data_IF_902161541141
#
_entry.id   IF_902161541141
#
_cell.length_a   1.000
_cell.length_b   1.000
_cell.length_c   1.000
_cell.angle_alpha   90.00
_cell.angle_beta   90.00
_cell.angle_gamma   90.00
#
_symmetry.space_group_name_H-M   'P 1'
#
loop_
_entity.id
_entity.type
_entity.pdbx_description
1 polymer ?
#
# COMPACT_ATOMS: atom_id res chain seq x y z
N UNK A 1 -14.94 26.47 46.57
CA UNK A 1 -14.69 26.53 45.52
C UNK A 1 -14.32 25.14 44.52
N UNK A 2 -14.96 24.23 44.41
CA UNK A 2 -15.08 22.83 43.27
C UNK A 2 -13.99 23.20 42.10
N UNK A 3 -13.14 22.53 42.20
CA UNK A 3 -12.47 22.50 40.24
C UNK A 3 -13.05 21.32 39.65
N UNK A 4 -13.17 22.21 38.58
CA UNK A 4 -14.15 21.60 37.33
C UNK A 4 -13.22 20.68 36.59
N UNK A 5 -13.28 19.39 36.81
CA UNK A 5 -11.85 18.84 35.50
C UNK A 5 -12.40 18.57 34.49
N UNK A 6 -12.58 19.79 33.89
CA UNK A 6 -12.58 19.40 31.93
C UNK A 6 -12.44 17.98 31.75
N UNK A 7 -12.71 17.30 31.55
CA UNK A 7 -12.54 15.75 30.90
C UNK A 7 -12.04 16.18 29.33
N UNK A 8 -10.92 15.68 28.95
CA UNK A 8 -10.98 15.94 27.46
C UNK A 8 -11.37 14.83 27.18
N UNK A 9 -12.33 14.61 26.29
CA UNK A 9 -12.99 13.51 25.56
C UNK A 9 -12.24 12.94 24.27
N UNK A 10 -10.90 13.79 23.89
CA UNK A 10 -9.71 13.32 22.84
C UNK A 10 -9.36 12.19 23.40
N UNK A 11 -9.28 11.38 24.29
CA UNK A 11 -8.76 10.14 24.23
C UNK A 11 -9.76 9.20 24.16
N UNK A 12 -10.86 9.56 23.74
CA UNK A 12 -11.90 8.19 23.09
C UNK A 12 -12.18 8.22 22.05
N UNK A 13 -11.18 8.18 20.57
CA UNK A 13 -11.37 7.72 19.60
C UNK A 13 -10.85 6.28 19.32
N UNK A 14 -11.95 5.94 18.76
CA UNK A 14 -11.37 4.43 18.27
C UNK A 14 -10.40 4.38 16.61
N UNK A 15 -10.09 3.25 17.14
CA UNK A 15 -8.92 2.85 15.93
C UNK A 15 -9.89 2.01 14.50
N UNK A 16 -9.92 2.92 13.32
CA UNK A 16 -10.77 2.68 12.30
C UNK A 16 -9.86 1.88 11.54
N UNK A 17 -10.32 0.28 10.97
CA UNK A 17 -9.28 -0.45 10.51
C UNK A 17 -9.99 -0.21 9.19
N UNK A 18 -9.68 0.07 7.78
CA UNK A 18 -10.56 0.00 6.89
C UNK A 18 -9.64 -0.85 6.02
N UNK A 19 -10.51 -2.44 5.98
CA UNK A 19 -10.23 -2.78 4.74
C UNK A 19 -10.32 -3.13 3.22
N UNK A 20 -9.55 -2.58 2.29
CA UNK A 20 -9.63 -2.98 1.44
C UNK A 20 -9.75 -4.00 0.54
N UNK A 21 -10.79 -4.65 -0.02
CA UNK A 21 -10.89 -6.24 -0.73
C UNK A 21 -10.93 -5.71 -2.22
N UNK A 22 -10.16 -5.33 -2.48
CA UNK A 22 -9.86 -5.93 -4.54
C UNK A 22 -10.78 -7.23 -4.89
N UNK A 23 -11.66 -6.69 -5.91
CA UNK A 23 -12.37 -8.21 -6.38
C UNK A 23 -12.35 -8.27 -7.62
N UNK A 24 -11.25 -8.47 -8.11
CA UNK A 24 -10.92 -8.92 -9.44
C UNK A 24 -10.90 -10.34 -9.51
N UNK A 25 -11.28 -10.53 -10.39
CA UNK A 25 -11.28 -12.23 -10.85
C UNK A 25 -10.27 -12.70 -11.14
N UNK A 26 -9.85 -13.81 -10.83
CA UNK A 26 -8.84 -14.65 -10.73
C UNK A 26 -8.31 -14.79 -12.25
N UNK A 27 -9.25 -14.64 -13.31
CA UNK A 27 -9.07 -15.03 -14.62
C UNK A 27 -8.52 -13.59 -15.68
N UNK A 28 -9.31 -12.35 -14.63
CA UNK A 28 -8.66 -11.14 -14.67
C UNK A 28 -7.88 -10.44 -14.53
N UNK A 29 -6.79 -10.98 -13.61
CA UNK A 29 -5.90 -10.65 -13.28
C UNK A 29 -4.78 -10.72 -14.31
N UNK A 30 -3.61 -9.60 -14.14
CA UNK A 30 -2.15 -9.69 -15.02
C UNK A 30 -1.73 -10.84 -15.19
N UNK A 31 -1.01 -11.44 -16.32
CA UNK A 31 -0.46 -12.24 -16.13
C UNK A 31 1.44 -11.36 -16.23
N UNK A 32 2.24 -12.01 -15.41
CA UNK A 32 3.62 -11.11 -15.58
C UNK A 32 4.78 -12.52 -15.76
N UNK A 33 4.60 -12.46 -17.29
CA UNK A 33 5.75 -13.36 -17.61
C UNK A 33 7.23 -13.17 -17.44
N UNK A 34 7.64 -12.32 -17.15
CA UNK A 34 9.10 -11.50 -17.18
C UNK A 34 9.38 -10.18 -16.27
N UNK A 35 10.04 -9.92 -16.24
CA UNK A 35 10.89 -8.39 -15.61
C UNK A 35 10.67 -7.39 -16.26
N UNK A 36 10.10 -7.41 -17.26
CA UNK A 36 9.78 -6.36 -18.50
C UNK A 36 8.35 -5.82 -18.16
N UNK A 37 7.80 -6.99 -18.35
CA UNK A 37 6.05 -7.18 -17.81
C UNK A 37 5.85 -6.17 -16.51
N UNK A 38 6.88 -6.57 -15.29
CA UNK A 38 6.74 -6.46 -14.09
C UNK A 38 6.67 -4.60 -14.42
N UNK A 39 8.39 -4.17 -14.79
CA UNK A 39 8.17 -3.15 -15.13
C UNK A 39 6.75 -2.19 -15.71
N UNK A 40 6.78 -2.64 -16.92
CA UNK A 40 5.46 -2.03 -17.97
C UNK A 40 4.41 -1.97 -16.46
N UNK A 41 4.20 -3.05 -16.02
CA UNK A 41 2.77 -2.56 -15.12
C UNK A 41 2.81 -2.02 -13.73
N UNK A 42 4.41 -2.04 -13.52
CA UNK A 42 4.58 -1.17 -12.25
C UNK A 42 4.61 -0.02 -12.48
N UNK A 43 5.07 0.56 -13.76
CA UNK A 43 5.30 2.17 -14.73
C UNK A 43 3.86 2.77 -14.69
N UNK A 44 2.63 2.03 -14.39
CA UNK A 44 1.64 3.03 -14.38
C UNK A 44 1.26 3.36 -12.72
N UNK A 45 1.69 3.13 -12.26
CA UNK A 45 1.61 3.30 -10.61
C UNK A 45 2.65 4.28 -9.92
N UNK A 46 3.91 4.48 -10.82
CA UNK A 46 4.97 5.36 -10.07
C UNK A 46 3.94 7.08 -10.81
N UNK A 47 4.52 8.15 -10.38
CA UNK A 47 3.90 9.65 -10.53
C UNK A 47 4.96 9.81 -11.50
N UNK A 48 5.05 10.01 -13.19
CA UNK A 48 6.08 10.54 -13.56
C UNK A 48 6.51 12.04 -13.60
N UNK A 49 5.19 12.79 -12.90
CA UNK A 49 5.84 13.73 -12.44
C UNK A 49 7.51 14.10 -11.19
N UNK A 50 7.16 12.61 -10.47
CA UNK A 50 8.18 12.74 -9.17
C UNK A 50 9.06 11.30 -9.64
N UNK A 51 8.91 10.75 -10.53
CA UNK A 51 9.62 9.57 -10.44
C UNK A 51 11.17 10.08 -10.49
N UNK A 52 11.23 11.30 -11.35
CA UNK A 52 13.13 11.60 -11.35
C UNK A 52 13.21 12.53 -10.12
N UNK A 53 12.60 12.86 -9.09
CA UNK A 53 12.88 13.74 -8.01
C UNK A 53 12.58 12.73 -6.85
N UNK A 54 11.87 11.27 -6.33
CA UNK A 54 12.00 11.30 -5.41
C UNK A 54 11.94 9.47 -5.67
N UNK A 55 12.50 8.72 -4.86
CA UNK A 55 13.11 7.33 -4.74
C UNK A 55 11.05 7.24 -4.42
N UNK A 56 11.02 5.65 -5.00
CA UNK A 56 9.89 4.96 -4.27
C UNK A 56 9.87 3.47 -4.35
N UNK A 57 9.34 2.81 -3.58
CA UNK A 57 9.32 1.33 -2.92
C UNK A 57 8.08 0.63 -3.38
N UNK A 58 7.92 -0.08 -4.46
CA UNK A 58 6.57 -0.67 -4.52
C UNK A 58 7.07 -2.34 -4.39
N UNK A 59 6.05 -3.41 -4.01
CA UNK A 59 6.42 -4.84 -3.96
C UNK A 59 5.01 -4.97 -4.27
N UNK A 60 4.53 -5.67 -5.60
CA UNK A 60 3.82 -6.90 -6.49
C UNK A 60 3.85 -8.22 -5.78
N UNK A 61 2.80 -8.31 -5.43
CA UNK A 61 2.26 -9.94 -4.98
C UNK A 61 2.08 -10.47 -6.14
N UNK A 62 2.34 -11.93 -6.40
CA UNK A 62 2.00 -12.82 -7.19
C UNK A 62 1.84 -14.39 -6.41
N UNK A 63 1.04 -14.79 -7.48
CA UNK A 63 0.54 -16.11 -6.67
C UNK A 63 1.62 -16.78 -7.66
N UNK A 64 0.85 -18.31 -7.39
CA UNK A 64 2.01 -19.57 -8.16
C UNK A 64 2.46 -19.87 -9.33
N UNK A 65 1.04 -19.06 -10.38
CA UNK A 65 0.65 -18.31 -11.76
C UNK A 65 1.35 -17.47 -12.38
N UNK A 66 1.75 -16.63 -11.17
CA UNK A 66 2.47 -15.50 -11.71
C UNK A 66 1.63 -14.06 -11.84
N UNK A 67 0.36 -14.29 -11.33
CA UNK A 67 -0.67 -13.37 -11.95
C UNK A 67 -0.57 -12.67 -10.36
N UNK A 68 -0.85 -11.48 -10.92
CA UNK A 68 -1.16 -10.04 -9.96
C UNK A 68 -2.26 -10.21 -9.19
N UNK A 69 -1.68 -10.25 -7.40
CA UNK A 69 -2.71 -10.22 -6.11
C UNK A 69 -3.03 -8.88 -5.90
N UNK A 70 -2.12 -8.27 -5.95
CA UNK A 70 -2.02 -6.96 -5.75
C UNK A 70 -0.23 -6.15 -5.66
N UNK A 71 -0.86 -5.08 -5.84
CA UNK A 71 0.44 -3.47 -5.96
C UNK A 71 0.70 -2.96 -4.68
N UNK A 72 1.90 -2.61 -3.62
CA UNK A 72 1.75 -2.27 -2.45
C UNK A 72 2.83 -0.91 -2.27
N UNK A 73 2.77 0.41 -2.20
CA UNK A 73 3.97 1.26 -2.47
C UNK A 73 3.98 1.21 -0.94
N UNK A 74 5.03 0.70 -0.70
CA UNK A 74 5.78 0.79 0.76
C UNK A 74 6.24 2.01 1.43
N UNK A 75 7.16 2.25 0.00
CA UNK A 75 7.71 4.19 0.91
C UNK A 75 7.81 5.13 -0.70
N UNK A 76 7.81 6.28 -0.22
CA UNK A 76 8.69 6.99 -1.19
C UNK A 76 8.96 8.11 -0.15
N UNK A 77 10.52 8.77 -1.07
CA UNK A 77 11.11 9.64 -0.62
C UNK A 77 11.78 9.27 0.91
N UNK A 78 12.67 8.69 1.15
CA UNK A 78 13.44 8.60 2.58
C UNK A 78 12.32 8.29 4.10
N UNK A 79 11.04 8.00 3.56
CA UNK A 79 10.20 7.11 4.81
C UNK A 79 10.60 6.08 4.64
N UNK A 80 11.36 5.24 5.04
CA UNK A 80 11.23 3.99 5.67
C UNK A 80 9.80 3.44 6.02
N UNK A 81 8.77 2.73 5.52
CA UNK A 81 7.36 1.90 6.48
C UNK A 81 8.20 0.53 6.66
N UNK A 82 7.89 0.32 7.83
CA UNK A 82 8.26 -1.34 8.07
C UNK A 82 7.20 -1.91 7.70
N UNK A 83 7.72 -2.79 6.32
CA UNK A 83 7.05 -3.83 6.06
C UNK A 83 6.67 -5.26 7.55
N UNK A 84 5.76 -4.74 8.06
CA UNK A 84 5.07 -6.11 8.88
C UNK A 84 4.87 -7.18 8.14
N UNK A 85 5.25 -8.11 7.63
CA UNK A 85 5.26 -9.09 7.38
C UNK A 85 4.28 -10.27 7.66
N UNK A 86 2.85 -10.14 8.33
CA UNK A 86 2.71 -10.95 9.41
C UNK A 86 2.55 -12.41 8.79
N UNK A 87 3.17 -13.57 9.75
CA UNK A 87 3.33 -15.05 9.23
C UNK A 87 1.22 -15.84 8.86
#
# INVERSE_FOLDING_TARGET
MEQNLESSAWNMVSEVELIYKSKVKASDRSFIKSSVDMVNALRNFYDENTIELQEAFYVMYLNRGFRVLGIYKVSESGKQVLLQIRD
#
